data_IF_732564461767
#
_entry.id   IF_732564461767
#
_cell.length_a   1.000
_cell.length_b   1.000
_cell.length_c   1.000
_cell.angle_alpha   90.00
_cell.angle_beta   90.00
_cell.angle_gamma   90.00
#
_symmetry.space_group_name_H-M   'P 1'
#
loop_
_entity.id
_entity.type
_entity.pdbx_description
1 polymer ?
#
# COMPACT_ATOMS: atom_id res chain seq x y z
N UNK A 1 -35.69 3.24 -51.64
CA UNK A 1 -34.61 4.28 -50.72
C UNK A 1 -35.07 4.64 -49.22
N UNK A 2 -34.08 3.79 -49.07
CA UNK A 2 -33.84 2.99 -47.57
C UNK A 2 -32.85 2.25 -47.25
N UNK A 3 -31.30 2.45 -47.72
CA UNK A 3 -30.11 2.37 -46.86
C UNK A 3 -29.68 3.52 -46.68
N UNK A 4 -30.12 4.87 -45.62
CA UNK A 4 -29.27 5.49 -45.14
C UNK A 4 -29.67 5.68 -43.32
N UNK A 5 -30.49 4.62 -43.51
CA UNK A 5 -30.43 4.55 -41.40
C UNK A 5 -29.84 2.91 -40.76
N UNK A 6 -29.02 2.46 -41.74
CA UNK A 6 -28.27 1.46 -41.38
C UNK A 6 -26.55 1.98 -40.44
N UNK A 7 -26.60 3.43 -40.94
CA UNK A 7 -25.18 3.62 -40.46
C UNK A 7 -25.00 4.26 -39.02
N UNK A 8 -25.76 4.82 -38.96
CA UNK A 8 -25.80 5.89 -37.37
C UNK A 8 -25.96 4.78 -36.16
N UNK A 9 -26.67 3.77 -36.02
CA UNK A 9 -26.82 3.37 -35.11
C UNK A 9 -25.51 2.39 -34.57
N UNK A 10 -24.71 2.63 -35.55
CA UNK A 10 -23.15 2.25 -34.92
C UNK A 10 -22.04 2.61 -34.28
N UNK A 11 -22.27 4.11 -33.98
CA UNK A 11 -21.31 4.43 -32.58
C UNK A 11 -21.80 4.81 -30.92
N UNK A 12 -23.03 3.96 -31.02
CA UNK A 12 -23.25 4.28 -29.74
C UNK A 12 -23.39 2.83 -28.26
N UNK A 13 -22.57 2.31 -28.94
CA UNK A 13 -21.88 1.10 -28.13
C UNK A 13 -20.01 2.13 -27.58
N UNK A 14 -20.11 2.80 -27.08
CA UNK A 14 -19.15 3.72 -26.45
C UNK A 14 -18.59 2.92 -25.55
N UNK A 15 -17.63 2.11 -25.73
CA UNK A 15 -17.10 1.09 -24.77
C UNK A 15 -16.46 1.64 -23.68
N UNK A 16 -16.82 1.46 -22.68
CA UNK A 16 -16.76 2.52 -21.23
C UNK A 16 -15.25 1.99 -21.30
N UNK A 17 -14.06 3.27 -21.64
CA UNK A 17 -12.62 2.97 -20.91
C UNK A 17 -13.07 3.05 -19.80
N UNK A 18 -12.65 1.90 -18.91
CA UNK A 18 -12.35 2.42 -17.87
C UNK A 18 -10.83 2.68 -17.67
N UNK A 19 -10.94 4.11 -17.58
CA UNK A 19 -9.50 4.40 -17.05
C UNK A 19 -9.04 3.37 -15.75
N UNK A 20 -8.41 3.05 -16.03
CA UNK A 20 -7.56 2.38 -14.85
C UNK A 20 -6.36 2.66 -14.21
N UNK A 21 -6.70 3.80 -13.13
CA UNK A 21 -5.79 4.70 -12.54
C UNK A 21 -4.14 3.76 -12.79
N UNK A 22 -3.20 4.08 -13.01
CA UNK A 22 -1.95 3.36 -13.40
C UNK A 22 -1.67 2.99 -11.48
N UNK A 23 -1.23 1.59 -11.01
CA UNK A 23 -1.02 1.39 -9.69
C UNK A 23 0.02 2.34 -9.91
N UNK A 24 0.91 3.05 -8.64
CA UNK A 24 1.66 3.64 -8.41
C UNK A 24 2.85 2.43 -8.24
N UNK A 25 3.54 2.56 -8.71
CA UNK A 25 4.59 1.71 -8.67
C UNK A 25 6.78 2.52 -7.98
N UNK A 26 6.26 1.80 -7.22
CA UNK A 26 7.56 2.95 -6.23
C UNK A 26 8.75 2.51 -6.61
N UNK A 27 9.04 1.21 -7.13
CA UNK A 27 10.22 0.64 -7.84
C UNK A 27 10.05 0.24 -8.57
N UNK A 28 10.01 0.27 -10.27
CA UNK A 28 10.59 0.04 -11.47
C UNK A 28 10.92 -1.32 -11.58
N UNK A 29 10.48 -2.18 -12.36
CA UNK A 29 11.72 -3.47 -12.19
C UNK A 29 12.15 -4.35 -11.18
N UNK A 30 11.23 -3.86 -9.90
CA UNK A 30 11.50 -4.72 -8.61
C UNK A 30 10.33 -5.94 -9.15
N UNK A 31 10.61 -6.87 -8.13
CA UNK A 31 9.42 -8.14 -7.41
C UNK A 31 8.78 -7.88 -6.26
N UNK A 32 7.45 -7.38 -5.92
CA UNK A 32 7.23 -7.45 -4.78
C UNK A 32 6.87 -8.22 -4.45
N UNK A 33 6.95 -8.90 -3.07
CA UNK A 33 6.78 -10.16 -2.04
C UNK A 33 4.96 -10.15 -2.02
N UNK A 34 4.66 -10.71 -3.00
CA UNK A 34 2.76 -10.67 -2.46
C UNK A 34 2.47 -10.98 -0.91
N UNK A 35 3.66 -11.80 -0.36
CA UNK A 35 3.14 -12.23 0.95
C UNK A 35 3.07 -10.52 2.04
N UNK A 36 3.33 -9.80 1.55
CA UNK A 36 3.37 -8.70 2.51
C UNK A 36 2.24 -7.46 1.90
N UNK A 37 1.60 -7.57 2.88
CA UNK A 37 0.00 -6.86 3.24
C UNK A 37 0.48 -5.55 2.59
N UNK A 38 -0.48 -4.82 1.62
CA UNK A 38 -0.25 -3.79 0.83
C UNK A 38 -1.46 -2.54 1.85
N UNK A 39 -1.16 -1.35 1.25
CA UNK A 39 -1.72 -0.19 2.29
C UNK A 39 -3.05 -0.46 1.75
N UNK A 40 -3.45 -0.51 1.08
CA UNK A 40 -4.60 -0.52 0.26
C UNK A 40 -5.77 -1.99 0.78
N UNK A 41 -4.69 -2.83 0.94
CA UNK A 41 -5.67 -4.07 1.67
C UNK A 41 -6.25 -4.05 2.99
N UNK A 42 -5.15 -2.98 3.86
CA UNK A 42 -5.44 -3.20 5.19
C UNK A 42 -6.54 -2.02 5.54
N UNK A 43 -6.45 -0.48 4.86
CA UNK A 43 -6.67 1.22 5.19
C UNK A 43 -7.95 1.17 4.18
N UNK A 44 -7.97 0.57 2.59
CA UNK A 44 -9.34 0.60 1.29
C UNK A 44 -9.07 1.90 1.12
N UNK A 45 -7.68 2.32 0.88
CA UNK A 45 -7.58 3.57 -0.27
C UNK A 45 -6.46 3.56 -0.71
N UNK A 46 -5.59 3.72 -1.90
CA UNK A 46 -4.74 3.51 -3.08
C UNK A 46 -3.32 4.97 -2.33
N UNK A 47 -2.23 4.48 -2.55
CA UNK A 47 -1.46 5.56 -2.35
C UNK A 47 -1.65 6.81 -3.00
N UNK A 48 -1.69 8.18 -2.28
CA UNK A 48 -2.22 9.55 -3.02
C UNK A 48 -3.59 9.69 -2.72
N UNK A 49 -4.33 8.70 -2.78
CA UNK A 49 -5.67 8.80 -2.78
C UNK A 49 -6.47 9.85 -1.85
N UNK A 50 -5.83 9.62 -1.02
CA UNK A 50 -6.20 10.01 0.55
C UNK A 50 -5.26 10.28 1.46
N UNK A 51 -5.42 11.03 2.33
CA UNK A 51 -4.48 11.09 3.71
C UNK A 51 -4.72 10.54 4.70
N UNK A 52 -3.70 9.23 4.80
CA UNK A 52 -3.73 8.12 5.84
C UNK A 52 -3.76 8.90 7.31
N UNK A 53 -5.17 8.40 8.25
CA UNK A 53 -4.68 8.84 9.51
C UNK A 53 -3.46 8.20 10.70
N UNK A 54 -3.39 8.40 11.78
CA UNK A 54 -2.26 8.39 12.47
C UNK A 54 -3.05 6.64 12.74
N UNK A 55 -4.14 6.67 13.01
CA UNK A 55 -4.70 5.23 13.72
C UNK A 55 -4.42 3.95 12.18
N UNK A 56 -5.09 4.63 11.40
CA UNK A 56 -4.65 4.01 10.22
C UNK A 56 -3.63 3.10 9.89
N UNK A 57 -2.66 4.13 10.08
CA UNK A 57 -0.86 3.97 10.08
C UNK A 57 -0.02 2.97 11.25
N UNK A 58 -1.29 3.20 12.22
CA UNK A 58 -1.04 2.15 13.15
C UNK A 58 -1.43 0.66 12.66
N UNK A 59 -2.44 0.99 12.34
CA UNK A 59 -2.95 -0.74 11.97
C UNK A 59 -1.90 -1.06 10.78
N UNK A 60 -1.86 -0.14 10.05
CA UNK A 60 -0.88 -0.91 8.63
C UNK A 60 1.02 -1.21 9.05
N UNK A 61 1.23 -0.54 10.02
CA UNK A 61 2.53 -0.58 10.39
C UNK A 61 2.40 -2.15 11.73
N UNK A 62 1.84 -2.11 12.15
CA UNK A 62 1.55 -3.80 12.97
C UNK A 62 1.06 -4.82 11.91
N UNK A 63 0.45 -4.77 10.98
CA UNK A 63 0.51 -5.58 10.00
C UNK A 63 1.40 -5.70 9.25
N UNK A 64 2.44 -4.72 8.59
CA UNK A 64 3.96 -5.33 7.72
C UNK A 64 4.48 -5.81 9.15
N UNK A 65 4.56 -5.96 10.47
CA UNK A 65 5.42 -6.63 11.49
C UNK A 65 5.44 -7.97 11.61
N UNK A 66 3.94 -8.25 11.56
CA UNK A 66 3.19 -9.49 11.91
C UNK A 66 3.81 -10.11 10.30
N UNK A 67 4.00 -9.39 9.68
CA UNK A 67 4.03 -10.08 8.02
C UNK A 67 5.46 -10.71 7.77
N UNK A 68 5.86 -10.33 8.28
CA UNK A 68 7.39 -10.96 7.91
C UNK A 68 8.48 -10.65 9.28
N UNK A 69 9.32 -11.91 9.07
CA UNK A 69 10.76 -11.38 9.94
C UNK A 69 11.51 -10.44 10.28
N UNK A 70 11.22 -9.97 8.78
CA UNK A 70 12.53 -8.60 8.73
C UNK A 70 12.09 -7.35 8.86
N UNK A 71 10.87 -7.50 9.57
CA UNK A 71 10.31 -5.65 9.90
C UNK A 71 10.00 -6.12 11.46
N UNK A 72 10.19 -5.43 12.60
CA UNK A 72 10.57 -5.12 13.83
C UNK A 72 9.53 -4.00 13.88
N UNK A 73 8.30 -3.83 14.84
CA UNK A 73 7.88 -2.32 15.34
C UNK A 73 8.33 -2.23 17.01
N UNK A 74 8.65 -0.97 16.86
CA UNK A 74 8.98 -0.64 18.82
C UNK A 74 8.69 0.68 18.85
N UNK A 75 7.78 0.35 19.96
CA UNK A 75 7.58 1.73 20.39
C UNK A 75 8.42 2.70 21.41
N UNK A 76 8.60 3.50 21.19
CA UNK A 76 9.91 4.93 21.72
C UNK A 76 9.48 6.14 22.46
N UNK A 77 7.66 6.02 22.63
CA UNK A 77 7.44 6.78 23.49
C UNK A 77 5.39 7.34 23.06
N UNK A 78 5.02 8.12 23.26
CA UNK A 78 3.66 8.51 23.43
C UNK A 78 3.57 10.22 23.14
N UNK A 79 3.05 10.57 22.57
CA UNK A 79 2.63 12.44 22.33
C UNK A 79 1.93 12.55 23.66
N UNK A 80 1.76 13.96 23.59
CA UNK A 80 0.97 14.83 24.42
C UNK A 80 -0.70 14.46 24.55
N UNK A 81 -0.83 13.95 23.10
CA UNK A 81 -2.24 13.89 23.17
C UNK A 81 -2.59 12.16 23.02
N UNK A 82 -1.75 11.11 23.34
CA UNK A 82 -1.62 9.74 23.59
C UNK A 82 -1.57 9.27 22.36
N UNK A 83 -0.61 9.94 21.13
CA UNK A 83 -0.71 9.08 19.98
C UNK A 83 0.88 8.14 20.49
N UNK A 84 0.84 6.55 20.18
CA UNK A 84 2.08 5.97 20.17
C UNK A 84 2.87 6.49 18.95
N UNK A 85 4.45 6.38 19.42
CA UNK A 85 5.50 6.57 18.18
C UNK A 85 6.29 5.61 18.36
N UNK A 86 6.69 5.52 16.94
CA UNK A 86 7.00 4.21 17.05
C UNK A 86 8.56 3.93 15.94
N UNK A 87 9.17 3.04 16.00
CA UNK A 87 10.20 2.83 15.04
C UNK A 87 9.77 1.49 14.18
N UNK A 88 9.93 1.55 12.92
CA UNK A 88 9.88 0.23 12.26
C UNK A 88 11.08 -0.04 11.53
N UNK A 89 11.41 -0.73 12.19
CA UNK A 89 12.93 -1.42 12.08
C UNK A 89 12.84 -2.37 10.32
N UNK A 90 13.27 -2.20 9.71
CA UNK A 90 13.70 -3.37 9.00
C UNK A 90 15.31 -3.52 8.58
N UNK A 91 15.26 -5.18 8.23
CA UNK A 91 16.73 -5.25 8.11
C UNK A 91 16.39 -7.27 7.83
N UNK A 92 17.37 -7.38 7.38
CA UNK A 92 17.57 -8.68 6.64
C UNK A 92 17.47 -9.86 8.27
N UNK A 93 16.69 -11.14 7.83
CA UNK A 93 16.59 -11.75 8.94
C UNK A 93 17.70 -12.06 9.72
N UNK A 94 18.83 -12.17 9.72
CA UNK A 94 20.50 -12.76 9.84
C UNK A 94 20.57 -11.05 10.66
N UNK A 95 20.34 -10.10 10.32
CA UNK A 95 20.76 -8.99 11.46
C UNK A 95 19.25 -8.67 12.29
N UNK A 96 17.93 -8.96 11.85
CA UNK A 96 17.07 -9.52 13.06
C UNK A 96 17.22 -9.53 14.01
N UNK A 97 17.98 -11.09 13.89
CA UNK A 97 18.40 -12.12 14.39
C UNK A 97 19.33 -11.74 15.85
N UNK A 98 19.99 -10.48 15.38
CA UNK A 98 21.23 -10.23 16.10
C UNK A 98 21.21 -8.45 16.57
N UNK A 99 19.86 -8.21 16.60
CA UNK A 99 19.82 -6.27 16.57
C UNK A 99 20.08 -6.10 17.29
N UNK A 100 20.00 -6.52 19.12
CA UNK A 100 20.30 -5.74 19.90
C UNK A 100 21.89 -5.79 20.13
N UNK A 101 22.48 -6.94 19.21
CA UNK A 101 23.92 -6.62 19.50
C UNK A 101 24.50 -5.58 18.39
N UNK A 102 23.87 -4.97 17.39
CA UNK A 102 24.55 -4.64 16.37
C UNK A 102 23.72 -2.88 17.05
N UNK A 103 22.53 -2.77 17.16
CA UNK A 103 22.63 -0.99 17.93
C UNK A 103 23.24 -0.31 18.72
N UNK A 104 23.83 0.37 18.26
CA UNK A 104 24.64 0.99 19.29
C UNK A 104 24.35 2.17 19.79
#
# INVERSE_FOLDING_TARGET
MNKIWGFVLLCMFAWPTSIIAKDFDFYPGTTYDPDIPTLEEIVAHTWGEKITSHAEIETYLKALADATPKIQLREYGKTWEGRMLYYLIVASEENMARLDEIQS
#
